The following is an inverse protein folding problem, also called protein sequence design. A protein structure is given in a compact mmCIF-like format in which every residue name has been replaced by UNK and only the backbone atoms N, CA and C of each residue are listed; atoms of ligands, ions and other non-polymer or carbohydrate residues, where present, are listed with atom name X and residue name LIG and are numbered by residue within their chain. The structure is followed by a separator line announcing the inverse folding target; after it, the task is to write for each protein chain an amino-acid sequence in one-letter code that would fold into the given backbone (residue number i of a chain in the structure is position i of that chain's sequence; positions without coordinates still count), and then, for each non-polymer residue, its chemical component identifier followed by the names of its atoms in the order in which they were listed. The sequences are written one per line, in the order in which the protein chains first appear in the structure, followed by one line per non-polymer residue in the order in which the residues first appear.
data_IF_481388196451
#
_entry.id   IF_481388196451
#
_cell.length_a   1.000
_cell.length_b   1.000
_cell.length_c   1.000
_cell.angle_alpha   90.00
_cell.angle_beta   90.00
_cell.angle_gamma   90.00
#
_symmetry.space_group_name_H-M   'P 1'
#
loop_
_entity.id
_entity.type
_entity.pdbx_description
1 polymer ?
#
# COMPACT_ATOMS: atom_id res chain seq x y z
N UNK A 1 5.90 0.65 -12.08
CA UNK A 1 4.92 0.31 -12.06
C UNK A 1 4.15 1.98 -12.84
N UNK A 2 4.59 2.74 -13.87
CA UNK A 2 4.23 3.84 -14.23
C UNK A 2 3.16 3.64 -15.11
N UNK A 3 2.51 2.72 -15.50
CA UNK A 3 1.31 2.92 -15.84
C UNK A 3 0.32 3.43 -15.04
N UNK A 4 -0.25 3.00 -13.66
CA UNK A 4 -0.49 3.60 -12.47
C UNK A 4 -0.26 4.67 -11.64
N UNK A 5 1.10 4.78 -11.66
CA UNK A 5 1.77 5.72 -10.64
C UNK A 5 2.27 6.85 -11.66
N UNK A 6 1.64 7.82 -11.52
CA UNK A 6 2.29 8.96 -12.53
C UNK A 6 3.68 9.67 -11.70
N UNK A 7 3.03 10.07 -10.36
CA UNK A 7 4.51 10.57 -9.98
C UNK A 7 4.09 10.25 -8.51
N UNK A 8 5.36 10.56 -7.60
CA UNK A 8 5.31 10.02 -6.01
C UNK A 8 5.98 11.29 -5.61
N UNK A 9 5.57 12.10 -4.25
CA UNK A 9 6.06 13.41 -3.57
C UNK A 9 6.31 12.92 -2.40
N UNK A 10 7.67 13.29 -2.09
CA UNK A 10 7.90 12.71 -0.66
C UNK A 10 7.58 14.38 0.54
N UNK A 11 6.36 14.35 1.29
CA UNK A 11 5.85 15.74 1.41
C UNK A 11 6.44 15.99 3.03
N UNK A 12 6.94 15.16 3.56
CA UNK A 12 7.38 14.98 4.86
C UNK A 12 8.17 13.99 5.17
N UNK A 13 9.86 13.91 5.50
CA UNK A 13 10.28 12.64 6.50
C UNK A 13 11.28 12.28 5.42
N UNK A 14 12.30 11.59 5.28
CA UNK A 14 13.19 11.04 4.71
C UNK A 14 13.24 9.49 4.50
N UNK A 15 12.03 8.65 4.76
CA UNK A 15 12.00 7.62 4.40
C UNK A 15 11.74 6.82 5.28
N UNK A 16 11.82 6.90 6.44
CA UNK A 16 11.90 5.93 8.14
C UNK A 16 10.21 6.31 8.53
N UNK A 17 10.26 5.86 9.53
CA UNK A 17 8.64 6.66 10.40
C UNK A 17 8.19 7.84 10.18
N UNK A 18 7.29 8.40 10.52
CA UNK A 18 6.45 9.74 9.97
C UNK A 18 6.93 9.46 8.83
N UNK A 19 7.74 9.59 7.63
CA UNK A 19 7.96 9.99 6.40
C UNK A 19 6.27 9.97 5.84
N UNK A 20 5.88 11.04 5.09
CA UNK A 20 4.77 11.42 4.37
C UNK A 20 4.93 11.54 2.57
N UNK A 21 4.08 10.70 2.34
CA UNK A 21 3.86 10.45 0.87
C UNK A 21 3.03 10.42 -0.17
N UNK A 22 2.67 11.52 -1.25
CA UNK A 22 1.65 11.66 -1.84
C UNK A 22 1.91 10.96 -3.23
N UNK A 23 1.18 10.04 -3.64
CA UNK A 23 0.99 9.44 -4.89
C UNK A 23 0.34 10.19 -5.94
N UNK A 24 0.64 10.29 -6.86
CA UNK A 24 -0.55 10.83 -7.69
C UNK A 24 -0.58 9.40 -9.04
N UNK A 25 -1.74 9.22 -9.32
CA UNK A 25 -2.37 8.40 -10.22
C UNK A 25 -2.67 8.56 -11.49
N UNK A 26 -2.30 8.06 -12.60
CA UNK A 26 -2.74 7.97 -13.89
C UNK A 26 -4.29 8.24 -14.09
N UNK A 27 -4.82 8.28 -15.36
CA UNK A 27 -6.59 8.36 -15.70
C UNK A 27 -6.89 6.93 -15.77
N UNK A 28 -5.51 5.84 -15.34
CA UNK A 28 -6.66 4.85 -15.63
C UNK A 28 -6.93 4.47 -14.31
N UNK A 29 -6.71 5.14 -13.06
CA UNK A 29 -7.39 4.92 -11.79
C UNK A 29 -8.95 6.01 -11.99
N UNK A 30 -10.00 5.34 -11.74
CA UNK A 30 -11.28 6.35 -12.20
C UNK A 30 -11.77 6.82 -11.02
N UNK A 31 -11.87 5.78 -9.81
CA UNK A 31 -12.01 6.32 -8.57
C UNK A 31 -11.60 7.67 -8.11
N UNK A 32 -9.95 7.84 -8.11
CA UNK A 32 -9.39 8.86 -7.03
C UNK A 32 -7.95 9.08 -8.29
N UNK A 33 -7.71 10.36 -7.78
CA UNK A 33 -6.43 10.81 -8.70
C UNK A 33 -4.92 10.75 -8.09
N UNK A 34 -5.16 10.58 -6.55
CA UNK A 34 -4.19 10.59 -5.58
C UNK A 34 -4.35 10.09 -4.60
N UNK A 35 -3.63 9.39 -3.56
CA UNK A 35 -3.27 9.09 -2.07
C UNK A 35 -2.52 9.57 -1.33
N UNK A 36 -2.33 10.19 -0.29
CA UNK A 36 -1.18 10.43 0.44
C UNK A 36 -1.11 9.40 1.73
N UNK A 37 0.03 9.19 1.90
CA UNK A 37 0.09 8.26 2.74
C UNK A 37 1.09 8.57 3.64
N UNK A 38 1.34 7.75 5.35
CA UNK A 38 2.00 8.37 6.06
C UNK A 38 2.75 6.33 6.07
N UNK A 39 3.83 6.48 6.67
CA UNK A 39 4.57 5.15 7.18
C UNK A 39 4.87 5.35 9.19
N UNK A 40 3.73 4.45 9.57
CA UNK A 40 3.40 4.75 10.68
C UNK A 40 4.39 4.32 11.90
N UNK A 41 5.04 2.71 11.35
CA UNK A 41 5.40 1.70 11.88
C UNK A 41 6.51 0.93 10.72
N UNK A 42 7.45 0.89 11.59
CA UNK A 42 8.78 -0.37 11.13
C UNK A 42 9.23 -1.00 11.94
N UNK A 43 9.00 -2.58 12.15
CA UNK A 43 9.43 -3.59 12.41
C UNK A 43 10.30 -4.05 11.97
N UNK A 44 11.54 -4.31 11.92
CA UNK A 44 12.43 -5.14 11.56
C UNK A 44 12.66 -6.16 12.19
N UNK A 45 12.11 -6.69 13.24
CA UNK A 45 12.59 -8.17 13.61
C UNK A 45 11.70 -8.74 13.28
N UNK A 46 10.08 -8.00 13.45
CA UNK A 46 8.62 -8.88 13.04
C UNK A 46 8.75 -8.75 11.56
N UNK A 47 9.58 -7.87 10.85
CA UNK A 47 9.50 -7.92 9.23
C UNK A 47 7.88 -7.01 9.04
N UNK A 48 7.87 -6.17 9.84
CA UNK A 48 6.51 -5.38 9.84
C UNK A 48 6.16 -3.76 9.27
N UNK A 49 5.53 -3.60 8.35
CA UNK A 49 5.32 -2.32 8.52
C UNK A 49 3.75 -1.35 8.26
N UNK A 50 3.79 -0.46 8.76
CA UNK A 50 2.10 -0.07 9.06
C UNK A 50 2.17 1.37 7.92
N UNK A 51 1.27 1.58 7.28
CA UNK A 51 0.97 2.76 6.42
C UNK A 51 -0.18 3.15 6.97
N UNK A 52 -0.68 4.59 7.24
CA UNK A 52 -1.87 5.21 6.86
C UNK A 52 -2.29 6.02 6.32
N UNK A 53 -3.13 6.10 5.43
CA UNK A 53 -3.57 6.70 4.03
C UNK A 53 -4.62 7.56 4.91
N UNK A 54 -3.77 9.02 4.54
CA UNK A 54 -4.47 10.46 5.44
C UNK A 54 -5.45 11.29 4.68
N UNK A 55 -5.43 10.90 3.75
CA UNK A 55 -6.60 11.60 2.27
C UNK A 55 -6.39 10.83 0.93
N UNK A 56 -7.55 11.17 -0.21
CA UNK A 56 -7.64 10.52 -1.33
C UNK A 56 -7.98 9.42 -1.27
N UNK A 57 -7.43 8.78 -1.97
CA UNK A 57 -7.64 7.19 -2.49
C UNK A 57 -9.10 6.97 -1.90
N UNK A 58 -9.32 5.45 -1.13
CA UNK A 58 -10.71 5.31 -0.56
C UNK A 58 -11.55 6.40 0.40
N UNK A 59 -10.82 7.40 1.07
CA UNK A 59 -10.86 8.54 1.97
C UNK A 59 -12.14 9.28 1.25
N UNK A 60 -13.25 9.75 1.60
CA UNK A 60 -14.33 10.29 1.16
C UNK A 60 -15.37 10.04 0.13
N UNK A 61 -14.63 8.66 -0.47
CA UNK A 61 -15.55 7.98 -1.68
C UNK A 61 -16.41 6.78 -0.80
N UNK A 62 -15.98 6.04 0.28
CA UNK A 62 -16.06 4.54 0.67
C UNK A 62 -15.43 4.75 1.68
N UNK A 63 -14.92 5.12 2.29
CA UNK A 63 -14.24 5.07 3.89
C UNK A 63 -13.62 6.42 4.44
N UNK A 64 -14.13 6.60 5.63
CA UNK A 64 -13.48 7.89 6.57
C UNK A 64 -11.77 7.51 6.98
N UNK A 65 -11.33 6.65 7.32
CA UNK A 65 -9.96 5.95 7.32
C UNK A 65 -9.84 4.55 6.87
N UNK A 66 -8.88 4.61 6.59
CA UNK A 66 -7.83 2.90 6.36
C UNK A 66 -6.33 3.32 6.54
N UNK A 67 -5.91 1.71 7.15
CA UNK A 67 -4.10 1.77 7.29
C UNK A 67 -4.19 0.06 6.54
N UNK A 68 -2.83 0.06 6.53
CA UNK A 68 -2.44 -1.90 6.22
C UNK A 68 -1.45 -1.69 6.69
N UNK A 69 -1.30 -2.86 7.60
CA UNK A 69 -0.30 -3.34 7.78
C UNK A 69 0.14 -4.59 7.06
N UNK A 70 1.50 -4.61 6.82
CA UNK A 70 1.88 -5.35 5.82
C UNK A 70 3.28 -6.23 6.68
N UNK A 71 2.89 -7.68 6.72
CA UNK A 71 3.96 -8.51 7.30
C UNK A 71 4.24 -9.67 6.35
N UNK A 72 6.20 -9.69 5.80
CA UNK A 72 6.64 -10.60 5.28
C UNK A 72 7.41 -11.92 5.97
N UNK A 73 6.65 -12.48 5.69
CA UNK A 73 7.14 -14.37 6.68
C UNK A 73 7.82 -14.95 5.52
N UNK A 74 9.19 -15.69 6.16
CA UNK A 74 9.44 -16.43 5.83
C UNK A 74 9.33 -18.17 5.01
N UNK A 75 9.21 -18.71 4.33
CA UNK A 75 8.46 -19.73 4.45
C UNK A 75 9.74 -20.98 3.82
N UNK A 76 9.28 -22.05 4.05
CA UNK A 76 10.19 -23.48 4.48
C UNK A 76 11.11 -23.52 2.85
N UNK A 77 10.24 -23.51 1.85
CA UNK A 77 10.92 -23.29 0.62
C UNK A 77 11.84 -21.86 -0.18
N UNK A 78 12.07 -21.52 1.21
CA UNK A 78 13.03 -20.37 0.69
C UNK A 78 12.66 -18.59 0.19
N UNK A 79 11.19 -19.05 0.13
CA UNK A 79 10.32 -18.26 -0.35
C UNK A 79 10.15 -16.78 0.49
N UNK A 80 8.93 -15.96 0.67
CA UNK A 80 7.92 -15.09 0.89
C UNK A 80 6.99 -14.72 0.96
N UNK A 81 6.14 -15.21 2.35
CA UNK A 81 4.54 -14.89 2.00
C UNK A 81 4.35 -13.68 3.00
N UNK A 82 3.52 -12.93 2.21
CA UNK A 82 2.93 -11.27 2.57
C UNK A 82 1.81 -11.96 3.20
N UNK A 83 1.41 -10.82 4.13
CA UNK A 83 0.29 -10.55 4.83
C UNK A 83 0.34 -9.40 4.79
N UNK A 84 -1.27 -9.42 4.38
CA UNK A 84 -1.63 -7.47 4.28
C UNK A 84 -2.96 -7.74 5.41
N UNK A 85 -2.89 -7.21 6.53
CA UNK A 85 -4.11 -6.70 7.26
C UNK A 85 -4.68 -5.09 7.02
N UNK A 86 -5.70 -4.81 7.03
CA UNK A 86 -6.25 -3.97 6.29
C UNK A 86 -7.57 -3.27 7.43
N UNK A 87 -7.35 -2.15 8.21
CA UNK A 87 -8.21 -1.30 8.86
C UNK A 87 -9.18 -0.53 8.47
N UNK A 88 -10.21 -0.65 8.71
CA UNK A 88 -10.83 0.81 7.61
C UNK A 88 -11.89 1.24 8.67
N UNK A 89 -12.34 2.76 8.36
CA UNK A 89 -13.65 3.01 9.23
C UNK A 89 -14.67 3.41 7.44
N UNK A 90 -16.00 3.00 7.78
CA UNK A 90 -16.96 3.38 6.30
C UNK A 90 -17.54 4.70 6.55
N UNK A 91 -17.84 5.42 5.63
CA UNK A 91 -18.90 6.49 5.65
C UNK A 91 -20.34 6.07 5.72
N UNK A 92 -20.59 5.08 6.06
CA UNK A 92 -22.42 4.53 5.86
C UNK A 92 -22.76 3.61 7.16
N UNK A 93 -21.42 3.39 8.04
CA UNK A 93 -21.38 1.90 8.90
C UNK A 93 -21.89 0.64 8.27
N UNK A 94 -21.61 0.11 7.37
CA UNK A 94 -22.23 -0.67 6.82
C UNK A 94 -20.52 -1.07 6.29
N UNK A 95 -20.28 -2.75 6.33
CA UNK A 95 -18.99 -3.14 5.76
C UNK A 95 -18.88 -3.26 4.43
N UNK A 96 -17.67 -3.34 4.24
CA UNK A 96 -17.42 -3.49 2.50
C UNK A 96 -17.77 -4.73 1.91
N UNK A 97 -17.86 -4.70 0.65
CA UNK A 97 -18.98 -5.93 0.14
C UNK A 97 -17.16 -6.68 -0.22
N UNK A 98 -17.51 -7.41 -0.57
CA UNK A 98 -16.66 -8.82 -1.15
C UNK A 98 -15.92 -8.03 -2.33
N UNK A 99 -16.61 -7.26 -3.06
CA UNK A 99 -15.51 -7.07 -4.43
C UNK A 99 -15.15 -5.70 -4.04
N UNK A 100 -15.52 -5.33 -3.17
CA UNK A 100 -15.05 -3.96 -2.43
C UNK A 100 -13.80 -4.05 -1.53
N UNK A 101 -13.78 -4.95 -1.01
CA UNK A 101 -12.61 -5.05 0.08
C UNK A 101 -11.62 -5.83 -0.81
N UNK A 102 -11.99 -6.57 -2.36
CA UNK A 102 -10.98 -7.01 -3.03
C UNK A 102 -10.55 -6.07 -3.73
N UNK A 103 -11.25 -5.06 -4.39
CA UNK A 103 -10.69 -3.87 -4.76
C UNK A 103 -9.44 -2.87 -4.48
N UNK A 104 -9.74 -3.09 -2.67
CA UNK A 104 -9.11 -2.23 -1.75
C UNK A 104 -7.98 -2.88 -1.31
N UNK A 105 -7.51 -4.62 -1.48
CA UNK A 105 -5.98 -5.03 -1.34
C UNK A 105 -5.73 -5.25 -3.01
N UNK A 106 -6.10 -5.07 -3.89
CA UNK A 106 -5.65 -5.21 -5.26
C UNK A 106 -5.02 -3.90 -5.49
N UNK A 107 -4.87 -2.67 -5.18
CA UNK A 107 -4.00 -1.81 -5.19
C UNK A 107 -2.76 -2.11 -4.48
N UNK A 108 -2.46 -2.48 -2.93
CA UNK A 108 -1.33 -3.03 -2.36
C UNK A 108 -0.53 -4.18 -3.36
N UNK A 109 -1.45 -5.16 -3.73
CA UNK A 109 -0.91 -6.85 -4.30
C UNK A 109 -0.61 -6.03 -6.09
N UNK A 110 -1.33 -5.29 -6.69
CA UNK A 110 -0.37 -4.96 -7.62
C UNK A 110 0.74 -4.33 -7.70
N UNK A 111 1.05 -3.33 -6.47
CA UNK A 111 2.38 -2.88 -5.93
C UNK A 111 3.51 -3.85 -5.83
N UNK A 112 3.17 -4.75 -5.05
CA UNK A 112 4.35 -6.09 -4.05
C UNK A 112 4.14 -6.78 -5.65
N UNK A 113 3.59 -7.18 -6.30
CA UNK A 113 4.00 -8.10 -8.15
C UNK A 113 4.56 -7.31 -9.25
N UNK A 114 4.54 -5.50 -9.01
CA UNK A 114 5.44 -5.12 -10.05
C UNK A 114 6.92 -5.26 -8.95
N UNK A 115 7.10 -5.19 -7.60
CA UNK A 115 8.80 -5.23 -6.84
C UNK A 115 8.61 -6.51 -7.28
N UNK A 116 8.19 -7.72 -6.91
CA UNK A 116 8.96 -8.80 -7.27
C UNK A 116 9.10 -9.14 -8.70
N UNK A 117 8.34 -9.03 -9.65
CA UNK A 117 8.92 -9.03 -10.75
C UNK A 117 9.85 -8.05 -11.31
N UNK A 118 9.99 -7.03 -10.50
CA UNK A 118 11.95 -6.06 -10.58
C UNK A 118 12.87 -6.91 -10.10
N UNK A 119 12.66 -7.15 -8.88
CA UNK A 119 13.27 -8.12 -7.72
C UNK A 119 14.04 -9.72 -8.56
N UNK A 120 13.25 -10.36 -9.15
CA UNK A 120 12.99 -11.64 -9.86
C UNK A 120 14.05 -11.48 -11.13
N UNK A 121 13.56 -10.10 -11.82
CA UNK A 121 14.65 -9.66 -13.02
C UNK A 121 16.12 -8.94 -12.81
N UNK A 122 15.86 -8.52 -11.08
CA UNK A 122 17.50 -8.19 -10.95
C UNK A 122 17.81 -8.06 -10.14
N UNK A 123 18.51 -9.82 -9.66
CA UNK A 123 18.57 -10.19 -8.33
C UNK A 123 19.83 -9.56 -7.39
N UNK A 124 20.47 -9.12 -8.28
CA UNK A 124 21.74 -8.11 -7.61
C UNK A 124 21.57 -6.76 -7.17
N UNK A 125 20.39 -6.59 -7.46
CA UNK A 125 20.10 -4.93 -6.84
C UNK A 125 19.92 -4.62 -5.71
N UNK A 126 19.52 -5.30 -5.12
CA UNK A 126 19.31 -4.91 -3.79
C UNK A 126 19.45 -6.87 -2.36
N UNK A 127 21.25 -6.71 -2.58
CA UNK A 127 22.16 -7.80 -1.92
C UNK A 127 22.81 -7.29 -0.73
#
# INVERSE_FOLDING_TARGET
MPEVIASIEVLHGDGGVGTVKKFHFTNVMKDFSYATDKLVEVDHEKKTFKIEVLEGGWIGVRLRSYSFTVTLDSTSEGGCKVKLLVEYDTLNDTPLSVEEAKGLKEGILGMHKALEGHLLANPNAYV
#
